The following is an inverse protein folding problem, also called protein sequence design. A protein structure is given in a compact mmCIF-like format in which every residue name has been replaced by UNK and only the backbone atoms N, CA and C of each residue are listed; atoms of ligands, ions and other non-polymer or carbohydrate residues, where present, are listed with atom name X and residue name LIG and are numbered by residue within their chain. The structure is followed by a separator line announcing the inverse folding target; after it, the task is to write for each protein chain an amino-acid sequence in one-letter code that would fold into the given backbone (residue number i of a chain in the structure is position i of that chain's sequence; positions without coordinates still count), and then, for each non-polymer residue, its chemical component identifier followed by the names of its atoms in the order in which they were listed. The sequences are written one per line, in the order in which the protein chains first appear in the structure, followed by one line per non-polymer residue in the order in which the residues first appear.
data_IF_962963910371
#
_entry.id   IF_962963910371
#
_cell.length_a   1.000
_cell.length_b   1.000
_cell.length_c   1.000
_cell.angle_alpha   90.00
_cell.angle_beta   90.00
_cell.angle_gamma   90.00
#
_symmetry.space_group_name_H-M   'P 1'
#
loop_
_entity.id
_entity.type
_entity.pdbx_description
1 polymer ?
#
# COMPACT_ATOMS: atom_id res chain seq x y z
N UNK A 1 10.22 -4.14 -11.85
CA UNK A 1 8.84 -5.35 -11.59
C UNK A 1 8.24 -5.56 -12.10
N UNK A 2 6.90 -3.90 -11.57
CA UNK A 2 5.36 -4.10 -11.61
C UNK A 2 4.93 -3.29 -13.30
N UNK A 3 5.87 -2.41 -13.99
CA UNK A 3 5.89 -2.16 -15.06
C UNK A 3 5.92 -3.00 -16.00
N UNK A 4 6.81 -4.46 -15.78
CA UNK A 4 6.96 -5.56 -16.47
C UNK A 4 5.80 -6.63 -16.43
N UNK A 5 4.98 -6.58 -15.21
CA UNK A 5 3.48 -7.10 -15.03
C UNK A 5 2.83 -6.47 -15.74
N UNK A 6 2.68 -4.58 -15.77
CA UNK A 6 1.62 -3.63 -16.57
C UNK A 6 1.61 -4.04 -17.83
N UNK A 7 2.89 -4.04 -18.07
CA UNK A 7 3.09 -4.84 -20.00
C UNK A 7 2.37 -5.96 -20.27
N UNK A 8 2.75 -6.94 -19.39
CA UNK A 8 2.26 -8.55 -19.58
C UNK A 8 0.90 -9.11 -19.40
N UNK A 9 0.08 -7.94 -18.58
CA UNK A 9 -1.33 -8.23 -18.33
C UNK A 9 -2.19 -6.81 -18.92
N UNK A 10 -3.53 -7.41 -19.13
CA UNK A 10 -4.64 -6.63 -19.88
C UNK A 10 -5.46 -6.20 -18.49
N UNK A 11 -5.95 -6.90 -17.32
CA UNK A 11 -7.51 -6.90 -16.63
C UNK A 11 -7.40 -6.62 -15.16
N UNK A 12 -5.97 -6.78 -14.98
CA UNK A 12 -5.58 -6.92 -13.47
C UNK A 12 -5.07 -5.50 -12.60
N UNK A 13 -5.64 -5.20 -11.80
CA UNK A 13 -5.18 -3.75 -10.90
C UNK A 13 -3.68 -4.23 -10.72
N UNK A 14 -3.16 -2.96 -10.32
CA UNK A 14 -1.48 -3.35 -9.73
C UNK A 14 -0.91 -2.16 -8.98
N UNK A 15 -0.34 -2.47 -7.88
CA UNK A 15 0.32 -1.21 -6.78
C UNK A 15 1.21 -2.18 -6.08
N UNK A 16 2.16 -1.25 -5.33
CA UNK A 16 3.15 -1.92 -4.25
C UNK A 16 2.05 -1.51 -3.10
N UNK A 17 2.32 -2.97 -2.06
CA UNK A 17 1.57 -2.91 -0.58
C UNK A 17 2.33 -3.05 0.40
N UNK A 18 2.85 -2.25 0.39
CA UNK A 18 3.15 -0.51 0.31
C UNK A 18 4.93 -0.28 -0.10
N UNK A 19 5.16 0.68 -1.31
CA UNK A 19 6.46 1.26 -1.23
C UNK A 19 6.60 2.07 0.01
N UNK A 20 8.20 1.72 0.35
CA UNK A 20 8.61 2.80 1.27
C UNK A 20 9.16 4.03 0.62
N UNK A 21 8.58 5.47 0.82
CA UNK A 21 8.87 6.14 0.16
C UNK A 21 10.58 6.45 0.42
N UNK A 22 10.88 6.25 1.71
CA UNK A 22 12.49 6.18 2.28
C UNK A 22 13.72 5.86 1.28
N UNK A 23 13.31 4.64 0.39
CA UNK A 23 14.21 3.80 -0.81
C UNK A 23 14.29 4.30 -1.82
N UNK A 24 13.58 5.42 -2.10
CA UNK A 24 14.15 6.93 -3.33
C UNK A 24 13.63 7.88 -3.15
N UNK A 25 13.83 8.75 -3.94
CA UNK A 25 13.92 10.03 -4.26
C UNK A 25 12.49 10.59 -4.16
N UNK A 26 11.35 11.38 -3.61
CA UNK A 26 10.61 11.52 -4.23
C UNK A 26 9.76 12.09 -5.48
N UNK A 27 10.76 12.18 -6.38
CA UNK A 27 10.76 12.95 -7.35
C UNK A 27 10.67 11.63 -8.35
N UNK A 28 12.11 10.73 -8.29
CA UNK A 28 11.67 9.32 -9.12
C UNK A 28 10.52 8.69 -8.54
N UNK A 29 9.79 8.48 -7.67
CA UNK A 29 9.02 7.75 -7.43
C UNK A 29 7.67 8.19 -7.96
N UNK A 30 7.42 9.49 -8.12
CA UNK A 30 6.34 10.43 -8.87
C UNK A 30 6.80 9.39 -10.22
N UNK A 31 7.68 10.04 -10.81
CA UNK A 31 8.20 9.40 -12.19
C UNK A 31 7.84 7.96 -12.24
N UNK A 32 8.37 7.07 -11.43
CA UNK A 32 7.90 5.25 -11.90
C UNK A 32 6.28 5.33 -11.83
N UNK A 33 5.54 5.87 -10.71
CA UNK A 33 4.33 5.67 -10.39
C UNK A 33 3.57 6.30 -12.13
N UNK A 34 3.88 7.29 -12.29
CA UNK A 34 3.04 7.61 -13.84
C UNK A 34 3.81 6.88 -14.85
N UNK A 35 4.89 6.38 -15.06
CA UNK A 35 4.98 5.95 -15.80
C UNK A 35 5.00 4.50 -15.98
N UNK A 36 4.25 3.57 -14.91
CA UNK A 36 3.56 2.24 -14.43
C UNK A 36 2.15 2.59 -14.86
N UNK A 37 1.73 3.59 -15.16
CA UNK A 37 0.02 3.80 -14.73
C UNK A 37 -0.25 4.30 -16.24
N UNK A 38 0.32 4.82 -17.35
CA UNK A 38 0.80 5.01 -18.11
C UNK A 38 0.50 3.85 -18.82
N UNK A 39 1.70 2.77 -18.61
CA UNK A 39 2.23 1.31 -19.65
C UNK A 39 0.94 0.45 -19.26
N UNK A 40 0.31 0.72 -18.18
CA UNK A 40 -1.04 -0.35 -17.65
C UNK A 40 -2.33 0.24 -18.07
N UNK A 41 -2.24 0.90 -18.79
CA UNK A 41 -3.80 1.75 -19.24
C UNK A 41 -4.40 2.16 -18.23
N UNK A 42 -3.95 2.77 -17.74
CA UNK A 42 -4.45 3.43 -16.02
C UNK A 42 -4.86 2.26 -14.71
N UNK A 43 -4.04 1.31 -14.98
CA UNK A 43 -4.61 0.16 -13.84
C UNK A 43 -3.53 0.24 -12.67
N UNK A 44 -3.06 1.25 -12.64
CA UNK A 44 -2.01 1.01 -11.43
C UNK A 44 -2.49 2.08 -10.22
N UNK A 45 -2.11 1.44 -9.23
CA UNK A 45 -2.73 2.47 -7.73
C UNK A 45 -0.97 2.85 -7.37
N UNK A 46 -0.82 3.52 -6.77
CA UNK A 46 0.05 3.82 -5.98
C UNK A 46 0.68 3.84 -3.92
N UNK A 47 -0.10 2.67 -3.81
CA UNK A 47 0.86 2.59 -2.18
C UNK A 47 1.74 3.11 -1.78
N UNK A 48 1.69 3.83 -1.08
CA UNK A 48 2.58 4.65 -0.03
C UNK A 48 2.81 4.33 1.43
N UNK A 49 3.99 4.06 1.71
CA UNK A 49 4.34 3.79 3.27
C UNK A 49 5.34 4.23 4.06
N UNK A 50 6.05 4.35 5.13
CA UNK A 50 6.85 4.70 6.11
C UNK A 50 8.19 4.10 5.72
N UNK A 51 7.68 2.69 5.68
CA UNK A 51 8.73 1.57 5.75
C UNK A 51 8.64 1.01 7.28
N UNK A 52 9.35 0.21 7.65
CA UNK A 52 9.06 -0.63 9.28
C UNK A 52 10.38 -1.48 9.76
N UNK A 53 10.68 -2.02 8.36
CA UNK A 53 11.70 -3.16 8.52
C UNK A 53 13.06 -2.16 9.08
N UNK A 54 13.57 -2.00 9.86
CA UNK A 54 14.72 -1.50 10.69
C UNK A 54 16.23 -1.99 10.23
N UNK A 55 15.84 -3.76 10.10
CA UNK A 55 16.95 -4.05 9.53
C UNK A 55 17.45 -4.42 8.05
N UNK A 56 16.11 -4.22 7.61
CA UNK A 56 16.23 -3.31 5.83
C UNK A 56 16.57 -2.21 5.61
N UNK A 57 16.48 -1.02 6.50
CA UNK A 57 16.62 0.08 6.19
C UNK A 57 18.30 0.00 6.43
N UNK A 58 19.03 -0.67 7.67
CA UNK A 58 20.53 -0.76 8.32
C UNK A 58 21.14 -1.37 6.75
N UNK A 59 20.65 -3.06 6.11
CA UNK A 59 21.36 -3.58 4.92
C UNK A 59 21.42 -2.40 4.02
N UNK A 60 20.63 -2.06 3.57
CA UNK A 60 20.88 -0.93 2.57
C UNK A 60 21.51 0.39 2.58
N UNK A 61 21.76 0.57 4.04
CA UNK A 61 22.62 2.22 4.18
C UNK A 61 21.68 3.45 4.16
N UNK A 62 19.93 3.17 4.62
CA UNK A 62 19.31 3.77 4.73
C UNK A 62 18.86 4.33 6.59
N UNK A 63 19.14 6.09 6.45
CA UNK A 63 18.70 6.11 8.61
C UNK A 63 17.49 6.12 8.84
N UNK A 64 16.73 5.06 9.15
CA UNK A 64 15.57 4.25 10.11
C UNK A 64 15.06 5.86 10.59
N UNK A 65 15.95 6.43 11.27
CA UNK A 65 14.93 7.92 12.18
C UNK A 65 14.57 9.07 11.31
N UNK A 66 13.71 9.24 11.92
CA UNK A 66 12.52 10.07 11.49
C UNK A 66 12.35 9.96 10.02
N UNK A 67 11.67 8.69 10.03
CA UNK A 67 11.37 8.27 8.69
C UNK A 67 9.76 8.72 8.62
N UNK A 68 8.61 9.14 9.37
CA UNK A 68 7.49 9.49 9.54
C UNK A 68 7.63 10.88 8.69
N UNK A 69 8.42 11.93 9.16
CA UNK A 69 8.61 13.06 9.01
C UNK A 69 9.28 13.05 7.44
N UNK A 70 10.14 12.06 6.90
CA UNK A 70 10.89 12.15 5.42
C UNK A 70 9.56 11.53 4.60
N UNK A 71 9.02 10.75 5.58
CA UNK A 71 7.55 10.01 4.46
C UNK A 71 6.81 11.45 3.92
N UNK A 72 6.21 12.31 5.35
CA UNK A 72 5.59 13.38 5.02
C UNK A 72 5.51 14.54 3.92
N UNK A 73 7.25 14.70 3.77
CA UNK A 73 7.53 15.40 2.91
C UNK A 73 7.79 14.63 1.52
N UNK A 74 8.29 13.01 1.21
CA UNK A 74 8.29 12.83 0.37
C UNK A 74 6.35 12.72 -0.12
N UNK A 75 5.82 12.29 0.58
CA UNK A 75 4.31 12.01 -0.06
C UNK A 75 3.51 13.54 -0.38
N UNK A 76 3.98 14.76 0.05
CA UNK A 76 3.69 16.07 -0.31
C UNK A 76 4.50 16.16 -1.56
N UNK A 77 5.76 16.12 -1.51
CA UNK A 77 6.20 16.13 -3.03
C UNK A 77 5.75 14.88 -4.46
N UNK A 78 5.35 13.44 -3.96
CA UNK A 78 5.04 12.52 -4.82
C UNK A 78 3.55 13.07 -5.30
N UNK A 79 2.50 12.98 -4.22
CA UNK A 79 1.11 13.88 -4.82
C UNK A 79 1.01 15.19 -5.14
N UNK A 80 1.72 15.85 -5.36
CA UNK A 80 1.73 17.15 -5.69
C UNK A 80 2.46 17.20 -7.55
N UNK A 81 3.10 16.28 -7.86
CA UNK A 81 4.02 15.34 -8.98
C UNK A 81 3.30 14.67 -9.97
N UNK A 82 2.29 13.90 -9.20
CA UNK A 82 0.96 13.05 -9.86
C UNK A 82 -0.18 13.97 -10.11
N UNK A 83 -0.08 15.04 -9.38
CA UNK A 83 -1.10 15.66 -9.71
C UNK A 83 -1.30 16.75 -11.10
N UNK A 84 0.47 16.79 -11.40
CA UNK A 84 0.97 17.37 -12.58
C UNK A 84 1.18 18.87 -12.45
N UNK A 85 1.57 19.06 -10.91
CA UNK A 85 2.07 20.71 -10.55
C UNK A 85 3.31 20.66 -10.86
N UNK A 86 3.84 21.93 -10.98
CA UNK A 86 5.22 22.50 -10.79
C UNK A 86 5.52 22.56 -9.76
N UNK A 87 6.76 21.94 -8.84
CA UNK A 87 7.01 21.67 -7.37
C UNK A 87 7.89 22.14 -7.00
N UNK A 88 8.12 23.45 -6.53
CA UNK A 88 9.49 23.99 -5.62
C UNK A 88 9.23 23.16 -4.14
N UNK A 89 10.09 22.72 -3.57
CA UNK A 89 9.97 22.57 -2.05
C UNK A 89 11.40 22.27 -1.45
N UNK A 90 11.62 22.88 -0.17
CA UNK A 90 11.94 22.74 0.66
C UNK A 90 12.23 22.75 2.44
N UNK A 91 12.64 21.47 1.82
CA UNK A 91 12.30 20.47 3.61
C UNK A 91 13.60 20.35 3.81
N UNK A 92 13.55 19.42 5.02
CA UNK A 92 14.69 19.20 5.90
C UNK A 92 15.15 18.02 5.60
N UNK A 93 14.64 17.21 4.34
CA UNK A 93 14.97 15.97 4.43
C UNK A 93 15.04 15.74 2.76
N UNK A 94 14.42 16.77 1.93
CA UNK A 94 14.06 16.64 0.23
C UNK A 94 13.86 18.50 0.07
N UNK A 95 14.98 18.50 -0.63
CA UNK A 95 14.73 19.18 -1.59
C UNK A 95 14.24 19.19 -3.25
N UNK A 96 13.66 20.14 -3.60
CA UNK A 96 13.22 19.78 -5.28
C UNK A 96 12.87 21.36 -5.77
N UNK A 97 13.54 21.75 -6.74
CA UNK A 97 13.75 22.98 -7.85
C UNK A 97 12.79 22.88 -8.92
N UNK A 98 11.91 23.64 -9.17
CA UNK A 98 10.78 23.62 -10.01
C UNK A 98 10.51 22.38 -11.13
N UNK A 99 10.39 21.22 -10.59
CA UNK A 99 9.98 19.98 -10.70
C UNK A 99 8.89 19.72 -11.27
N UNK A 100 8.51 19.02 -12.72
CA UNK A 100 7.17 18.78 -13.33
C UNK A 100 7.66 17.57 -13.73
N UNK A 101 6.61 16.24 -13.89
CA UNK A 101 6.26 15.31 -14.55
C UNK A 101 6.36 15.75 -16.08
N UNK A 102 7.06 15.34 -17.01
CA UNK A 102 6.74 15.01 -18.63
C UNK A 102 7.15 13.62 -19.22
N UNK A 103 5.93 13.13 -19.63
CA UNK A 103 4.73 13.86 -19.87
C UNK A 103 3.98 14.18 -19.29
N UNK A 104 3.07 14.94 -18.75
CA UNK A 104 1.83 15.23 -17.32
C UNK A 104 1.53 13.67 -17.66
N UNK A 105 1.56 13.34 -16.28
CA UNK A 105 -0.11 12.18 -16.00
C UNK A 105 -1.55 12.74 -16.94
N UNK A 106 -1.59 11.28 -17.12
CA UNK A 106 -2.72 11.65 -18.62
C UNK A 106 -4.02 11.42 -17.55
N UNK A 107 -4.06 11.30 -16.19
CA UNK A 107 -5.12 11.01 -15.43
C UNK A 107 -4.35 11.29 -13.69
N UNK A 108 -5.25 11.44 -12.72
CA UNK A 108 -5.22 11.16 -11.20
C UNK A 108 -4.80 9.85 -11.30
N UNK A 109 -3.24 9.35 -10.50
CA UNK A 109 -2.87 8.23 -9.94
C UNK A 109 -3.70 8.12 -8.63
N UNK A 110 -4.22 7.16 -8.77
CA UNK A 110 -5.18 6.62 -7.43
C UNK A 110 -3.99 6.35 -6.18
N UNK A 111 -4.06 7.00 -4.68
CA UNK A 111 -2.91 6.75 -3.33
C UNK A 111 -3.24 5.60 -2.59
N UNK A 112 -2.95 4.57 -2.32
CA UNK A 112 -3.44 3.87 -1.18
C UNK A 112 -1.99 4.54 0.20
N UNK A 113 -2.47 4.57 1.01
CA UNK A 113 -2.09 4.68 2.13
C UNK A 113 -2.18 3.24 3.30
N UNK A 114 -0.53 2.40 3.32
CA UNK A 114 -0.96 1.12 4.39
C UNK A 114 -0.26 1.62 5.83
N UNK A 115 -1.17 2.75 6.64
CA UNK A 115 -0.73 2.74 7.93
C UNK A 115 -1.88 2.80 9.11
N UNK A 116 -1.24 2.82 10.53
CA UNK A 116 -2.74 3.22 11.50
C UNK A 116 -1.96 4.21 12.37
N UNK A 117 -0.90 4.82 12.21
CA UNK A 117 -0.34 5.93 12.90
C UNK A 117 -0.70 6.86 12.43
N UNK A 118 -1.57 7.89 13.81
CA UNK A 118 -2.13 9.08 13.31
C UNK A 118 -1.34 10.34 12.82
N UNK A 119 -0.18 10.28 12.88
CA UNK A 119 0.74 11.57 12.02
C UNK A 119 0.46 11.07 10.58
N UNK A 120 1.34 9.69 10.39
CA UNK A 120 0.82 9.02 8.99
C UNK A 120 -0.93 10.07 8.28
N UNK A 121 -1.78 9.41 9.02
CA UNK A 121 -2.92 9.29 8.44
C UNK A 121 -3.57 10.82 8.57
N UNK A 122 -2.80 11.66 9.39
CA UNK A 122 -3.58 12.95 9.54
C UNK A 122 -2.63 14.11 7.63
N UNK A 123 -1.62 13.51 7.40
CA UNK A 123 -1.10 13.89 6.41
C UNK A 123 -1.85 12.98 4.90
N UNK A 124 -2.05 11.92 4.72
CA UNK A 124 -2.55 11.00 4.06
C UNK A 124 -4.05 11.14 3.89
N UNK A 125 -4.72 11.18 4.98
CA UNK A 125 -6.28 10.98 4.97
C UNK A 125 -6.93 12.14 3.99
N UNK A 126 -6.48 13.47 3.60
CA UNK A 126 -6.99 14.19 2.70
C UNK A 126 -6.76 13.17 1.09
N UNK A 127 -5.94 13.07 0.56
CA UNK A 127 -5.24 12.65 -0.43
C UNK A 127 -5.67 11.37 -0.99
N UNK A 128 -5.98 10.47 -0.04
CA UNK A 128 -5.84 9.30 -0.91
C UNK A 128 -6.98 8.23 -1.26
N UNK A 129 -7.37 7.58 -2.00
CA UNK A 129 -8.55 7.08 -2.29
C UNK A 129 -8.71 5.65 -1.58
N UNK A 130 -7.64 5.17 -1.29
CA UNK A 130 -7.53 3.92 -0.30
C UNK A 130 -6.90 4.11 0.66
N UNK A 131 -7.24 3.29 1.39
CA UNK A 131 -6.67 3.04 3.26
C UNK A 131 -6.51 1.34 3.14
N UNK A 132 -5.01 0.70 3.48
CA UNK A 132 -4.94 -0.49 3.68
C UNK A 132 -4.49 -0.95 5.16
N UNK A 133 -5.35 -1.96 5.55
CA UNK A 133 -5.13 -2.41 7.03
C UNK A 133 -4.12 -3.43 7.08
N UNK A 134 -3.14 -4.07 7.19
CA UNK A 134 -2.90 -5.44 7.43
C UNK A 134 -3.47 -6.34 8.68
N UNK A 135 -3.10 -7.53 7.89
CA UNK A 135 -3.93 -8.55 8.70
C UNK A 135 -3.52 -8.64 10.62
N UNK A 136 -2.74 -8.25 10.67
CA UNK A 136 -2.37 -8.24 12.08
C UNK A 136 -2.60 -7.23 13.04
N UNK A 137 -2.90 -5.80 12.44
CA UNK A 137 -3.01 -4.17 13.49
C UNK A 137 -4.63 -4.96 13.82
N UNK A 138 -5.23 -5.99 12.88
CA UNK A 138 -7.10 -6.34 13.37
C UNK A 138 -6.95 -7.45 14.07
N UNK A 139 -5.93 -8.66 13.99
CA UNK A 139 -6.40 -9.70 14.74
C UNK A 139 -7.03 -10.90 13.39
N UNK A 140 -6.52 -10.20 11.71
CA UNK A 140 -7.56 -10.93 10.73
C UNK A 140 -8.80 -11.52 11.25
N UNK A 141 -10.18 -10.54 11.99
CA UNK A 141 -10.91 -11.36 12.11
C UNK A 141 -11.86 -10.01 11.44
N UNK A 142 -13.27 -10.18 11.30
CA UNK A 142 -14.12 -9.27 10.81
C UNK A 142 -14.33 -7.81 12.10
N UNK A 143 -14.28 -8.57 13.13
CA UNK A 143 -14.74 -7.66 14.22
C UNK A 143 -13.47 -6.68 14.49
N UNK A 144 -12.38 -7.43 14.60
CA UNK A 144 -11.31 -6.64 14.80
C UNK A 144 -10.96 -5.03 13.92
N UNK A 145 -11.03 -6.03 12.28
CA UNK A 145 -11.17 -4.99 11.03
C UNK A 145 -12.06 -3.78 11.74
N UNK A 146 -13.77 -3.98 12.04
CA UNK A 146 -14.80 -3.00 12.42
C UNK A 146 -14.13 -2.01 13.64
N UNK A 147 -13.23 -2.10 14.46
CA UNK A 147 -13.19 -1.48 15.33
C UNK A 147 -11.82 -1.12 15.30
N UNK A 148 -11.04 -1.37 14.36
CA UNK A 148 -9.72 -0.64 13.96
C UNK A 148 -10.35 0.38 13.27
N UNK A 149 -11.50 0.04 11.66
CA UNK A 149 -11.66 1.10 11.08
C UNK A 149 -12.53 1.75 11.17
N UNK A 150 -13.25 1.93 12.56
CA UNK A 150 -14.01 2.93 12.95
C UNK A 150 -13.27 3.88 13.59
N UNK A 151 -11.85 3.79 14.34
CA UNK A 151 -10.94 4.81 14.42
C UNK A 151 -10.30 6.01 13.35
N UNK A 152 -10.10 5.50 12.13
CA UNK A 152 -9.73 5.80 11.05
C UNK A 152 -10.66 6.64 10.32
N UNK A 153 -10.57 8.22 10.22
CA UNK A 153 -11.50 8.75 9.53
C UNK A 153 -10.80 9.42 8.27
N UNK A 154 -11.96 9.35 7.16
CA UNK A 154 -11.29 10.02 5.63
C UNK A 154 -12.29 9.00 4.85
N UNK A 155 -12.34 10.47 3.53
CA UNK A 155 -13.46 9.75 2.30
C UNK A 155 -12.53 8.96 1.41
N UNK A 156 -12.38 7.82 2.03
CA UNK A 156 -11.38 6.67 0.96
C UNK A 156 -12.16 5.43 1.14
N UNK A 157 -11.74 4.21 0.25
CA UNK A 157 -11.98 2.72 0.70
C UNK A 157 -11.22 2.24 1.30
N UNK A 158 -12.03 1.44 1.83
CA UNK A 158 -11.12 0.22 2.68
C UNK A 158 -10.80 -0.68 2.47
N UNK A 159 -9.72 -1.02 2.46
CA UNK A 159 -8.96 -2.39 2.34
C UNK A 159 -8.20 -3.01 3.11
N UNK A 160 -8.45 -4.16 3.52
CA UNK A 160 -8.12 -5.03 4.05
C UNK A 160 -7.28 -6.25 3.65
N UNK A 161 -6.09 -6.62 4.30
CA UNK A 161 -5.04 -7.55 4.10
C UNK A 161 -5.92 -8.99 5.02
N UNK A 162 -5.62 -10.06 4.35
CA UNK A 162 -6.78 -11.61 4.61
C UNK A 162 -5.28 -12.59 4.72
N UNK A 163 -4.45 -12.38 5.95
CA UNK A 163 -3.91 -13.88 6.04
C UNK A 163 -4.74 -15.29 5.58
N UNK A 164 -3.98 -16.02 5.04
CA UNK A 164 -5.06 -17.07 4.15
C UNK A 164 -4.31 -18.15 4.16
N UNK A 165 -4.37 -19.37 4.96
CA UNK A 165 -3.77 -20.70 5.28
C UNK A 165 -4.71 -21.87 4.08
N UNK A 166 -4.05 -22.15 3.35
CA UNK A 166 -3.99 -22.96 1.86
C UNK A 166 -3.53 -24.57 2.28
N UNK A 167 -4.35 -25.48 2.64
CA UNK A 167 -3.91 -26.26 2.70
C UNK A 167 -3.12 -27.05 4.07
N UNK A 168 -3.38 -25.97 5.09
CA UNK A 168 -2.37 -26.42 6.36
C UNK A 168 -1.70 -25.71 6.29
N UNK A 169 -1.39 -24.64 5.85
CA UNK A 169 -0.46 -23.61 5.61
C UNK A 169 1.06 -24.25 6.39
N UNK A 170 1.97 -24.68 5.68
CA UNK A 170 3.42 -24.51 6.56
C UNK A 170 4.25 -23.81 6.03
N UNK A 171 3.94 -22.62 5.33
CA UNK A 171 4.47 -21.75 4.97
C UNK A 171 5.41 -21.28 5.61
N UNK A 172 6.67 -20.31 4.71
CA UNK A 172 7.74 -19.91 5.32
C UNK A 172 7.59 -18.72 5.95
N UNK A 173 6.33 -18.16 6.75
CA UNK A 173 5.91 -16.91 6.84
C UNK A 173 5.68 -17.07 8.44
N UNK A 174 6.59 -16.25 9.27
CA UNK A 174 6.00 -16.37 10.55
C UNK A 174 4.49 -15.64 10.97
N UNK A 175 4.22 -16.63 12.35
CA UNK A 175 2.52 -16.37 12.31
C UNK A 175 2.64 -15.28 13.14
N UNK A 176 2.09 -13.73 12.38
CA UNK A 176 1.72 -12.64 13.74
C UNK A 176 0.97 -13.22 15.18
N UNK A 177 1.35 -13.41 16.26
CA UNK A 177 0.77 -13.49 17.37
C UNK A 177 -1.12 -12.49 17.64
N UNK A 178 -1.84 -13.47 17.71
CA UNK A 178 -2.95 -13.23 17.93
C UNK A 178 -4.05 -12.77 16.38
N UNK A 179 -3.15 -13.23 15.21
CA UNK A 179 -3.61 -13.32 13.26
C UNK A 179 -3.69 -14.50 13.33
N UNK A 180 -5.00 -15.19 13.83
CA UNK A 180 -4.56 -16.98 13.00
C UNK A 180 -4.84 -16.49 11.36
N UNK A 181 -4.50 -17.61 10.64
CA UNK A 181 -4.90 -17.59 9.24
C UNK A 181 -6.21 -18.01 9.09
N UNK A 182 -7.06 -17.56 8.29
CA UNK A 182 -8.43 -18.19 7.54
C UNK A 182 -7.77 -19.59 6.94
N UNK A 183 -8.80 -20.20 7.44
CA UNK A 183 -8.63 -21.45 6.62
C UNK A 183 -9.70 -21.32 4.94
N UNK A 184 -8.71 -21.84 3.72
CA UNK A 184 -9.26 -21.54 2.79
C UNK A 184 -10.65 -21.98 2.19
N UNK A 185 -11.15 -22.77 3.10
CA UNK A 185 -12.45 -23.30 3.10
C UNK A 185 -13.61 -22.52 3.62
N UNK A 186 -13.28 -21.52 4.90
CA UNK A 186 -14.16 -20.74 5.23
C UNK A 186 -13.76 -19.11 4.56
N UNK A 187 -13.00 -18.52 3.86
CA UNK A 187 -13.19 -17.83 3.24
C UNK A 187 -13.62 -17.10 2.37
N UNK A 188 -14.93 -17.75 1.94
CA UNK A 188 -16.29 -17.02 1.55
C UNK A 188 -16.84 -16.56 2.71
N UNK A 189 -16.98 -17.10 3.60
CA UNK A 189 -17.65 -16.66 4.91
C UNK A 189 -17.25 -15.21 5.44
N UNK A 190 -15.37 -15.56 5.79
CA UNK A 190 -14.96 -14.60 6.18
C UNK A 190 -15.15 -13.12 5.33
N UNK A 191 -14.83 -13.36 3.59
CA UNK A 191 -14.86 -12.62 3.24
C UNK A 191 -16.12 -11.33 3.12
N UNK A 192 -17.68 -12.28 3.21
CA UNK A 192 -19.00 -11.48 3.55
C UNK A 192 -18.93 -10.71 4.53
N UNK A 193 -18.26 -11.67 5.72
CA UNK A 193 -18.28 -10.71 7.32
C UNK A 193 -17.68 -9.84 6.99
N UNK A 194 -16.36 -9.51 6.35
CA UNK A 194 -15.84 -8.68 6.43
C UNK A 194 -16.15 -7.37 5.56
N UNK A 195 -16.70 -7.95 4.80
CA UNK A 195 -17.79 -6.73 3.67
C UNK A 195 -18.28 -5.91 4.28
N UNK A 196 -19.59 -6.59 5.27
CA UNK A 196 -20.17 -6.09 6.23
C UNK A 196 -19.50 -5.19 7.70
N UNK A 197 -18.38 -5.84 7.86
CA UNK A 197 -17.72 -5.15 8.44
C UNK A 197 -17.00 -3.45 7.99
N UNK A 198 -17.63 -3.17 6.89
CA UNK A 198 -17.17 -1.78 6.08
C UNK A 198 -15.66 -2.03 5.47
N UNK A 199 -15.57 -3.35 4.58
CA UNK A 199 -14.41 -3.23 3.80
C UNK A 199 -14.67 -3.31 2.70
N UNK A 200 -14.51 -2.63 1.69
CA UNK A 200 -14.76 -2.18 0.37
C UNK A 200 -13.84 -2.98 -0.38
N UNK A 201 -12.18 -3.94 -0.30
CA UNK A 201 -11.37 -4.71 -1.00
C UNK A 201 -11.20 -5.57 0.23
N UNK A 202 -10.68 -7.22 -0.12
CA UNK A 202 -9.56 -7.81 0.38
C UNK A 202 -8.86 -8.61 -0.54
N UNK A 203 -7.28 -8.17 0.20
CA UNK A 203 -6.44 -8.42 -0.55
C UNK A 203 -5.59 -10.04 0.43
N UNK A 204 -5.43 -10.63 -0.49
CA UNK A 204 -5.11 -12.55 0.05
C UNK A 204 -3.59 -12.20 0.59
N UNK A 205 -3.15 -12.65 1.58
CA UNK A 205 -2.08 -12.82 1.82
C UNK A 205 -2.14 -14.26 2.06
N UNK A 206 -1.90 -15.37 0.88
CA UNK A 206 -1.82 -16.73 0.62
C UNK A 206 -0.47 -17.32 1.52
N UNK A 207 -0.95 -18.81 1.82
CA UNK A 207 0.14 -19.10 3.06
C UNK A 207 0.14 -20.57 2.58
N UNK A 208 0.91 -21.04 1.98
CA UNK A 208 1.99 -20.79 1.38
C UNK A 208 1.51 -20.12 -0.06
N UNK A 209 2.94 -19.29 -0.39
CA UNK A 209 2.25 -18.45 -2.14
C UNK A 209 3.11 -19.34 -3.30
N UNK A 210 1.91 -19.87 -3.96
CA UNK A 210 2.46 -20.90 -5.03
C UNK A 210 1.31 -21.14 -5.99
N UNK A 211 1.54 -21.48 -7.09
CA UNK A 211 0.22 -21.69 -8.12
C UNK A 211 -0.85 -22.26 -8.01
N UNK A 212 -0.60 -23.42 -7.16
CA UNK A 212 -1.47 -23.82 -6.23
C UNK A 212 -2.33 -23.66 -5.14
N UNK A 213 -1.92 -22.46 -4.57
CA UNK A 213 -2.41 -22.19 -3.41
C UNK A 213 -3.60 -20.97 -4.14
N UNK A 214 -2.66 -19.99 -5.02
CA UNK A 214 -3.48 -19.42 -6.41
C UNK A 214 -4.87 -19.85 -6.45
N UNK A 215 -4.51 -21.15 -7.49
CA UNK A 215 -5.87 -21.87 -8.20
C UNK A 215 -7.02 -22.15 -6.92
N UNK A 216 -6.47 -22.35 -5.80
CA UNK A 216 -7.34 -22.71 -4.82
C UNK A 216 -8.42 -21.90 -4.11
N UNK A 217 -7.86 -20.80 -3.85
CA UNK A 217 -8.61 -19.36 -3.58
C UNK A 217 -9.41 -18.73 -4.40
#
# INVERSE_FOLDING_TARGET
MLAALAASTERVQLGPLVASTAFHPPGLVARMAAAIDEVSAGRFTLGAGTGWNEAEFRAFGIAFENKVARFEEAFTIIRRLLAGERVSFDGRFYRVDDALLLPRPKRRVPLLVGSSGPRVLAVTSPHVDWWNSWYSWYGNTPSGFAALSSRIEGDFKRSACVLVSVDGGTGERALEEGSPPVESHELRNHLNELAAAGADEAILVLDPINERSVAAV
#
